data_IF_675864896898
#
_entry.id   IF_675864896898
#
_cell.length_a   1.000
_cell.length_b   1.000
_cell.length_c   1.000
_cell.angle_alpha   90.00
_cell.angle_beta   90.00
_cell.angle_gamma   90.00
#
_symmetry.space_group_name_H-M   'P 1'
#
loop_
_entity.id
_entity.type
_entity.pdbx_description
1 polymer ?
#
# COMPACT_ATOMS: atom_id res chain seq x y z
N UNK A 1 -4.47 -10.64 3.02
CA UNK A 1 -4.14 -10.29 4.61
C UNK A 1 -3.42 -8.96 4.48
N UNK A 2 -4.70 -8.18 4.57
CA UNK A 2 -4.64 -6.76 4.68
C UNK A 2 -4.07 -6.19 5.98
N UNK A 3 -3.57 -4.90 5.86
CA UNK A 3 -3.04 -3.86 6.89
C UNK A 3 -4.26 -2.45 6.86
N UNK A 4 -4.40 -2.44 8.49
CA UNK A 4 -5.53 -0.97 8.45
C UNK A 4 -4.22 0.24 9.12
N UNK A 5 -4.57 1.45 8.12
CA UNK A 5 -4.18 2.37 8.88
C UNK A 5 -5.14 3.63 9.16
N UNK A 6 -4.81 4.77 9.31
CA UNK A 6 -5.45 6.02 9.91
C UNK A 6 -6.80 5.66 10.56
N UNK A 7 -6.55 5.29 11.71
CA UNK A 7 -7.36 4.53 12.88
C UNK A 7 -8.62 4.09 12.16
N UNK A 8 -8.08 2.51 11.42
CA UNK A 8 -8.66 1.95 10.85
C UNK A 8 -9.66 1.92 9.76
N UNK A 9 -9.61 3.31 9.63
CA UNK A 9 -10.36 3.70 7.92
C UNK A 9 -10.12 3.57 6.85
N UNK A 10 -8.12 3.08 6.94
CA UNK A 10 -7.95 2.51 5.60
C UNK A 10 -7.45 1.13 5.39
N UNK A 11 -7.81 0.68 4.68
CA UNK A 11 -7.94 -0.69 4.42
C UNK A 11 -7.05 -0.89 3.44
N UNK A 12 -5.63 -1.48 3.52
CA UNK A 12 -4.18 -1.73 2.27
C UNK A 12 -3.71 -3.50 1.93
N UNK A 13 -4.00 -3.82 1.16
CA UNK A 13 -3.90 -4.80 0.93
C UNK A 13 -2.80 -5.07 -0.48
N UNK A 14 -2.18 -6.44 -0.32
CA UNK A 14 -1.14 -6.74 -1.35
C UNK A 14 -1.12 -7.79 -1.31
N UNK A 15 -1.63 -8.40 -2.77
CA UNK A 15 -1.48 -9.34 -3.49
C UNK A 15 -1.21 -9.49 -4.89
N UNK A 16 -1.22 -10.55 -5.45
CA UNK A 16 -0.62 -11.32 -6.68
C UNK A 16 -2.48 -11.30 -7.38
N UNK A 17 -2.62 -10.96 -8.45
CA UNK A 17 -3.61 -10.56 -9.03
C UNK A 17 -3.95 -11.67 -10.54
N UNK A 18 -4.17 -13.06 -10.27
CA UNK A 18 -4.36 -14.21 -10.98
C UNK A 18 -4.81 -13.34 -12.25
N UNK A 19 -5.76 -12.76 -12.31
CA UNK A 19 -6.87 -12.52 -13.35
C UNK A 19 -5.90 -11.50 -14.54
N UNK A 20 -4.52 -10.97 -13.96
CA UNK A 20 -3.73 -10.02 -14.90
C UNK A 20 -2.28 -11.38 -14.85
N UNK A 21 -2.42 -11.79 -14.77
CA UNK A 21 -1.18 -12.86 -14.96
C UNK A 21 -0.85 -13.04 -15.94
N UNK A 22 -1.06 -12.27 -17.39
CA UNK A 22 -0.88 -12.18 -18.58
C UNK A 22 0.23 -10.94 -18.60
N UNK A 23 -0.61 -10.52 -17.77
CA UNK A 23 0.31 -8.75 -17.91
C UNK A 23 1.42 -8.46 -16.58
N UNK A 24 2.83 -7.73 -17.31
CA UNK A 24 3.59 -8.05 -16.66
C UNK A 24 3.18 -7.48 -14.88
N UNK A 25 2.35 -6.34 -14.74
CA UNK A 25 1.76 -5.64 -13.64
C UNK A 25 0.87 -6.40 -13.07
N UNK A 26 1.42 -7.19 -12.20
CA UNK A 26 0.24 -8.24 -11.83
C UNK A 26 0.30 -8.37 -10.33
N UNK A 27 0.77 -7.43 -9.78
CA UNK A 27 0.73 -7.49 -8.15
C UNK A 27 -0.23 -6.13 -7.81
N UNK A 28 -1.04 -6.33 -7.28
CA UNK A 28 -2.09 -5.17 -7.05
C UNK A 28 -1.89 -4.82 -5.25
N UNK A 29 -1.94 -3.44 -5.87
CA UNK A 29 -1.46 -2.70 -4.10
C UNK A 29 -3.51 -2.22 -4.50
N UNK A 30 -3.94 -3.07 -3.39
CA UNK A 30 -6.00 -2.51 -3.07
C UNK A 30 -5.88 -1.53 -2.05
N UNK A 31 -6.18 -0.48 -1.93
CA UNK A 31 -6.24 0.65 -1.43
C UNK A 31 -7.96 1.17 -0.76
N UNK A 32 -9.01 0.47 -0.09
CA UNK A 32 -10.28 0.94 0.32
C UNK A 32 -10.41 1.75 2.01
N UNK A 33 -11.55 2.86 1.70
CA UNK A 33 -11.54 4.08 2.86
C UNK A 33 -13.03 3.03 3.26
N UNK A 34 -13.23 3.22 4.56
CA UNK A 34 -14.43 2.88 4.98
C UNK A 34 -14.89 3.96 6.07
N UNK A 35 -14.80 5.11 5.47
CA UNK A 35 -15.25 6.54 6.14
C UNK A 35 -16.25 7.12 5.42
N UNK A 36 -17.06 8.08 5.87
CA UNK A 36 -17.94 8.97 5.17
C UNK A 36 -17.01 10.13 3.38
N UNK A 37 -18.09 9.66 2.76
CA UNK A 37 -17.13 10.39 1.24
C UNK A 37 -16.52 11.76 1.56
N UNK A 38 -17.14 12.75 3.31
CA UNK A 38 -16.09 14.39 3.27
C UNK A 38 -15.12 14.06 3.98
N UNK A 39 -14.80 12.55 4.14
CA UNK A 39 -13.13 12.19 4.70
C UNK A 39 -12.29 11.33 4.09
N UNK A 40 -12.63 10.92 2.65
CA UNK A 40 -12.05 10.23 2.39
C UNK A 40 -10.84 10.71 1.43
N UNK A 41 -9.73 10.31 1.32
CA UNK A 41 -8.79 11.52 1.09
C UNK A 41 -8.37 10.68 -0.44
N UNK A 42 -8.32 9.44 -0.82
CA UNK A 42 -8.87 8.99 -2.22
C UNK A 42 -10.09 9.10 -2.91
N UNK A 43 -10.79 9.81 -2.55
CA UNK A 43 -11.90 10.03 -3.12
C UNK A 43 -12.80 9.15 -4.34
N UNK A 44 -12.11 7.91 -3.79
CA UNK A 44 -12.68 7.02 -5.14
C UNK A 44 -13.57 5.79 -3.38
N UNK A 45 -14.30 5.04 -4.17
CA UNK A 45 -14.64 3.70 -3.54
C UNK A 45 -13.28 2.34 -3.27
N UNK A 46 -13.20 2.45 -4.16
CA UNK A 46 -11.87 1.46 -4.26
C UNK A 46 -10.39 2.12 -5.31
N UNK A 47 -9.00 2.21 -4.87
CA UNK A 47 -8.19 2.52 -5.55
C UNK A 47 -6.91 1.22 -5.42
N UNK A 48 -7.07 0.66 -7.01
CA UNK A 48 -6.03 -0.43 -7.26
C UNK A 48 -4.74 0.24 -7.82
N UNK A 49 -3.38 -0.09 -7.40
CA UNK A 49 -2.32 0.36 -8.15
C UNK A 49 -1.73 -0.88 -8.60
N UNK A 50 -1.44 -1.44 -9.53
CA UNK A 50 -1.18 -2.72 -10.17
C UNK A 50 0.43 -1.86 -10.73
N UNK A 51 1.60 -3.04 -10.18
CA UNK A 51 3.22 -2.87 -10.06
C UNK A 51 3.72 -4.36 -10.44
N UNK A 52 4.65 -3.85 -11.23
CA UNK A 52 5.67 -5.13 -11.84
C UNK A 52 5.77 -5.81 -11.00
N UNK A 53 6.87 -6.91 -10.77
CA UNK A 53 7.31 -7.26 -9.80
C UNK A 53 8.35 -6.92 -8.71
N UNK A 54 9.57 -6.07 -10.30
CA UNK A 54 10.41 -5.11 -9.83
C UNK A 54 10.08 -3.40 -9.29
N UNK A 55 8.87 -3.18 -9.57
CA UNK A 55 8.44 -1.95 -8.63
C UNK A 55 7.83 -2.05 -7.32
N UNK A 56 7.22 -3.32 -7.17
CA UNK A 56 6.55 -3.62 -5.67
C UNK A 56 8.08 -3.91 -4.99
N UNK A 57 9.03 -4.95 -5.43
CA UNK A 57 10.22 -4.56 -4.24
C UNK A 57 10.86 -3.61 -4.43
N UNK A 58 10.60 -2.24 -5.17
CA UNK A 58 11.66 -1.44 -4.97
C UNK A 58 10.66 -0.27 -4.02
N UNK A 59 9.54 -1.06 -4.09
CA UNK A 59 8.55 0.16 -3.37
C UNK A 59 8.95 -0.43 -2.02
N UNK A 60 8.87 -1.91 -1.29
CA UNK A 60 8.52 -2.24 -0.25
C UNK A 60 10.16 -2.10 0.25
N UNK A 61 11.64 -1.73 -0.80
CA UNK A 61 12.31 -1.20 -0.13
C UNK A 61 12.88 0.59 0.59
N UNK A 62 11.99 1.03 -0.33
CA UNK A 62 11.76 2.36 -0.01
C UNK A 62 11.22 2.45 1.56
N UNK A 63 9.92 1.81 1.21
CA UNK A 63 9.44 1.70 2.73
C UNK A 63 10.35 0.98 3.89
N UNK A 64 10.75 0.02 3.36
CA UNK A 64 11.93 -0.27 4.97
C UNK A 64 13.06 0.51 5.20
N UNK A 65 13.59 1.40 3.83
CA UNK A 65 14.86 2.25 4.45
C UNK A 65 14.02 3.50 5.34
N UNK A 66 12.95 4.00 4.69
CA UNK A 66 12.43 4.78 5.76
C UNK A 66 12.07 4.82 7.36
N UNK A 67 11.66 3.40 7.46
CA UNK A 67 12.02 2.51 9.23
C UNK A 67 13.03 2.67 9.02
N UNK A 68 14.10 2.00 8.69
CA UNK A 68 15.09 2.13 9.12
C UNK A 68 15.97 3.87 9.53
N UNK A 69 15.31 4.61 8.76
CA UNK A 69 15.89 6.08 9.03
C UNK A 69 15.17 7.06 10.42
N UNK A 70 13.85 6.47 10.38
CA UNK A 70 13.09 6.65 11.26
C UNK A 70 13.70 5.97 12.85
N UNK A 71 14.05 4.97 12.96
CA UNK A 71 14.34 4.08 14.24
C UNK A 71 15.77 4.74 14.56
N UNK A 72 16.74 4.72 13.35
CA UNK A 72 18.14 5.77 14.02
C UNK A 72 17.73 6.99 14.19
N UNK A 73 16.44 7.67 14.19
CA UNK A 73 16.27 8.98 14.34
C UNK A 73 16.10 9.12 15.69
N UNK A 74 15.00 7.75 16.37
CA UNK A 74 14.17 7.96 17.34
C UNK A 74 15.16 7.09 18.54
N UNK A 75 16.63 6.36 18.21
CA UNK A 75 17.29 5.93 18.67
C UNK A 75 18.64 6.70 19.73
N UNK A 76 18.43 7.89 18.85
CA UNK A 76 19.63 9.19 19.36
C UNK A 76 18.61 10.32 20.43
N UNK A 77 17.67 10.16 20.61
CA UNK A 77 16.71 10.76 21.74
C UNK A 77 17.09 10.15 22.87
#
# INVERSE_FOLDING_TARGET
MGLYLLDDTLSVEVFYEPSDGQFPDNVCLRLWESCPAEEKILIADETNVFLTPDQARELARLLLAAVAASEQNNSKS
#
